data_IF_322219815252
#
_entry.id   IF_322219815252
#
_cell.length_a   1.000
_cell.length_b   1.000
_cell.length_c   1.000
_cell.angle_alpha   90.00
_cell.angle_beta   90.00
_cell.angle_gamma   90.00
#
_symmetry.space_group_name_H-M   'P 1'
#
loop_
_entity.id
_entity.type
_entity.pdbx_description
1 polymer ?
#
# COMPACT_ATOMS: atom_id res chain seq x y z
N UNK A 1 13.06 25.69 7.94
CA UNK A 1 13.72 24.85 7.27
C UNK A 1 12.93 23.18 7.65
N UNK A 2 11.72 23.43 6.67
CA UNK A 2 10.83 22.25 7.14
C UNK A 2 11.37 21.01 5.98
N UNK A 3 12.29 20.22 6.52
CA UNK A 3 12.90 18.67 5.81
C UNK A 3 11.25 18.01 6.34
N UNK A 4 11.40 17.69 4.83
CA UNK A 4 10.14 16.49 5.11
C UNK A 4 10.55 15.00 5.36
N UNK A 5 9.87 15.13 6.39
CA UNK A 5 10.03 13.49 7.69
C UNK A 5 10.19 12.37 6.51
N UNK A 6 11.12 11.94 6.57
CA UNK A 6 11.49 10.74 5.48
C UNK A 6 10.21 9.72 5.78
N UNK A 7 9.56 9.11 5.28
CA UNK A 7 8.72 8.24 5.68
C UNK A 7 9.26 6.69 6.38
N UNK A 8 9.89 7.10 7.82
CA UNK A 8 10.31 5.59 8.28
C UNK A 8 9.36 4.68 8.24
N UNK A 9 9.28 4.01 7.10
CA UNK A 9 8.36 2.49 7.27
C UNK A 9 7.87 2.51 5.95
N UNK A 10 6.70 1.55 5.64
CA UNK A 10 6.07 0.98 4.36
C UNK A 10 5.97 2.26 3.23
N UNK A 11 5.60 3.70 4.10
CA UNK A 11 5.48 4.71 3.26
C UNK A 11 6.59 5.24 2.63
N UNK A 12 7.66 4.81 2.92
CA UNK A 12 9.24 4.85 2.23
C UNK A 12 8.73 4.60 0.81
N UNK A 13 7.81 3.44 0.30
CA UNK A 13 7.69 3.06 -0.64
C UNK A 13 6.64 3.38 -1.90
N UNK A 14 5.74 4.72 -1.09
CA UNK A 14 4.67 5.10 -1.72
C UNK A 14 5.16 5.99 -3.39
N UNK A 15 6.14 6.68 -3.59
CA UNK A 15 6.55 7.40 -4.11
C UNK A 15 6.57 6.51 -5.40
N UNK A 16 7.46 5.69 -4.99
CA UNK A 16 7.99 4.65 -6.13
C UNK A 16 7.05 3.79 -6.73
N UNK A 17 5.38 3.17 -5.64
CA UNK A 17 4.61 2.88 -6.12
C UNK A 17 3.79 3.64 -7.02
N UNK A 18 3.18 4.85 -6.85
CA UNK A 18 2.74 5.85 -7.47
C UNK A 18 3.13 5.54 -9.02
N UNK A 19 4.74 6.50 -8.68
CA UNK A 19 5.31 6.31 -10.26
C UNK A 19 5.09 5.04 -10.71
N UNK A 20 5.07 3.42 -10.45
CA UNK A 20 5.40 2.30 -11.17
C UNK A 20 3.49 2.27 -11.60
N UNK A 21 2.64 2.23 -10.51
CA UNK A 21 1.61 1.98 -11.26
C UNK A 21 0.44 3.02 -11.72
N UNK A 22 0.77 4.44 -11.76
CA UNK A 22 0.28 5.86 -11.59
C UNK A 22 -0.76 6.28 -11.11
N UNK A 23 -1.20 5.60 -10.14
CA UNK A 23 -2.12 5.63 -9.00
C UNK A 23 -1.82 5.86 -7.49
N UNK A 24 -2.84 6.99 -7.23
CA UNK A 24 -1.81 7.55 -5.77
C UNK A 24 -2.46 6.34 -4.62
N UNK A 25 -1.42 6.70 -4.32
CA UNK A 25 -1.63 5.43 -2.43
C UNK A 25 -2.82 5.46 -2.05
N UNK A 26 -3.79 6.70 -1.74
CA UNK A 26 -5.01 6.85 -1.47
C UNK A 26 -6.07 5.80 -2.29
N UNK A 27 -5.83 5.90 -3.84
CA UNK A 27 -6.35 4.85 -4.91
C UNK A 27 -6.19 3.30 -3.97
N UNK A 28 -5.11 2.85 -3.77
CA UNK A 28 -4.72 1.79 -3.32
C UNK A 28 -5.27 1.20 -1.97
N UNK A 29 -4.78 2.38 -0.75
CA UNK A 29 -5.89 2.31 0.37
C UNK A 29 -7.58 2.20 0.34
N UNK A 30 -8.27 2.69 -1.03
CA UNK A 30 -9.74 2.67 -0.65
C UNK A 30 -9.91 1.38 -1.55
N UNK A 31 -9.22 0.98 -2.43
CA UNK A 31 -9.36 -0.57 -2.68
C UNK A 31 -9.42 -1.09 -1.31
N UNK A 32 -8.33 -2.00 -0.52
CA UNK A 32 -7.68 -2.16 0.70
C UNK A 32 -9.31 -2.18 1.45
N UNK A 33 -9.83 -1.07 1.44
CA UNK A 33 -11.42 -0.65 2.43
C UNK A 33 -12.51 -1.87 2.18
N UNK A 34 -12.55 -1.73 0.28
CA UNK A 34 -13.03 -2.77 0.33
C UNK A 34 -13.33 -4.30 0.10
N UNK A 35 -11.63 -4.53 0.82
CA UNK A 35 -11.27 -5.93 1.23
C UNK A 35 -11.25 -6.20 2.43
N UNK A 36 -11.82 -5.17 3.27
CA UNK A 36 -11.82 -4.87 4.99
C UNK A 36 -12.66 -6.24 5.47
N UNK A 37 -11.81 -7.09 5.69
CA UNK A 37 -12.19 -8.14 6.18
C UNK A 37 -11.66 -8.96 5.88
N UNK A 38 -10.30 -9.31 4.75
CA UNK A 38 -9.67 -10.16 4.10
C UNK A 38 -7.90 -10.50 5.13
N UNK A 39 -7.64 -11.34 5.21
CA UNK A 39 -6.57 -11.35 6.28
C UNK A 39 -5.25 -10.49 5.19
N UNK A 40 -3.88 -9.81 5.54
CA UNK A 40 -3.25 -9.03 5.56
C UNK A 40 -2.80 -10.47 4.10
N UNK A 41 -2.56 -11.71 3.83
CA UNK A 41 -1.72 -12.19 2.83
C UNK A 41 -3.02 -12.03 1.77
N UNK A 42 -4.25 -12.72 2.01
CA UNK A 42 -4.86 -12.33 1.26
C UNK A 42 -5.09 -11.01 0.60
N UNK A 43 -4.94 -9.88 1.03
CA UNK A 43 -5.12 -8.41 0.55
C UNK A 43 -3.50 -8.36 -0.62
N UNK A 44 -2.69 -8.96 0.08
CA UNK A 44 -1.40 -9.00 -0.65
C UNK A 44 -1.39 -9.58 -2.14
N UNK A 45 -2.38 -10.79 -1.65
CA UNK A 45 -2.56 -12.15 -2.69
C UNK A 45 -3.19 -11.38 -3.72
N UNK A 46 -4.70 -10.60 -3.50
CA UNK A 46 -5.23 -9.96 -3.92
C UNK A 46 -4.94 -8.48 -5.24
N UNK A 47 -4.08 -7.61 -4.59
CA UNK A 47 -2.97 -6.34 -4.78
C UNK A 47 -2.34 -7.12 -6.21
N UNK A 48 -1.71 -8.10 -5.81
CA UNK A 48 -0.78 -9.03 -7.10
C UNK A 48 -1.51 -9.48 -8.31
N UNK A 49 -2.34 -10.36 -7.98
CA UNK A 49 -3.46 -10.84 -9.05
C UNK A 49 -4.48 -9.84 -9.89
N UNK A 50 -4.80 -8.53 -9.33
CA UNK A 50 -5.89 -8.18 -9.41
C UNK A 50 -5.30 -6.86 -10.46
N UNK A 51 -4.22 -6.54 -9.88
CA UNK A 51 -3.20 -5.28 -9.87
C UNK A 51 -1.83 -5.11 -10.21
N UNK A 52 -1.33 -6.57 -10.75
CA UNK A 52 -0.20 -7.27 -11.07
C UNK A 52 0.79 -6.22 -10.47
N UNK A 53 0.43 -5.91 -8.51
CA UNK A 53 1.44 -5.54 -7.58
C UNK A 53 2.60 -6.09 -7.55
N UNK A 54 3.77 -5.65 -6.91
CA UNK A 54 4.72 -7.06 -6.94
C UNK A 54 4.99 -6.94 -5.27
N UNK A 55 5.26 -8.39 -5.02
CA UNK A 55 5.08 -8.50 -3.70
C UNK A 55 5.73 -7.34 -2.30
N UNK A 56 6.74 -6.84 -2.36
CA UNK A 56 7.24 -5.54 -1.84
C UNK A 56 6.41 -4.32 -2.06
N UNK A 57 5.85 -4.07 -3.01
CA UNK A 57 4.90 -3.13 -3.15
C UNK A 57 3.24 -2.93 -2.12
N UNK A 58 2.82 -5.03 -2.76
CA UNK A 58 1.67 -4.76 -2.03
C UNK A 58 1.63 -5.29 -0.15
N UNK A 59 2.86 -6.02 -0.20
CA UNK A 59 2.79 -5.46 1.39
C UNK A 59 3.26 -4.45 1.68
N UNK A 60 3.77 -2.83 1.69
CA UNK A 60 3.88 -1.82 1.65
C UNK A 60 2.72 -1.24 2.19
N UNK A 61 1.74 -1.71 1.08
CA UNK A 61 0.76 -0.68 1.21
C UNK A 61 -0.26 -1.59 2.40
N UNK A 62 -0.16 -2.89 2.21
CA UNK A 62 -1.58 -3.46 3.65
C UNK A 62 -0.90 -3.43 4.72
N UNK A 63 0.30 -3.55 5.02
CA UNK A 63 0.67 -3.34 6.30
C UNK A 63 0.80 -1.82 6.68
N UNK A 64 0.69 -0.84 5.29
CA UNK A 64 0.49 0.15 5.95
C UNK A 64 -1.19 0.44 6.45
N UNK A 65 -2.11 -0.05 5.87
CA UNK A 65 -3.68 -0.03 6.10
C UNK A 65 -3.85 -0.70 7.10
N UNK A 66 -3.29 -1.92 7.48
CA UNK A 66 -3.37 -2.63 8.99
C UNK A 66 -2.83 -1.50 10.27
N UNK A 67 -1.96 -1.38 9.64
CA UNK A 67 -1.07 -0.29 11.30
C UNK A 67 -1.86 0.71 11.06
N UNK A 68 -2.69 1.63 10.23
CA UNK A 68 -3.18 2.54 10.47
C UNK A 68 -4.76 2.41 11.18
N UNK A 69 -5.19 1.09 10.90
CA UNK A 69 -7.02 0.65 11.53
C UNK A 69 -6.26 0.04 12.96
N UNK A 70 -4.87 0.10 13.62
CA UNK A 70 -5.11 -0.74 14.71
C UNK A 70 -5.50 0.72 16.24
#
# INVERSE_FOLDING_TARGET
>A
MNTPEKPKGPASYFPSIEKKYGQPIAHWLALLQSCEGMKHMEMVAWLKTEHGMGHGHANAIVAYWMAAKK
#
